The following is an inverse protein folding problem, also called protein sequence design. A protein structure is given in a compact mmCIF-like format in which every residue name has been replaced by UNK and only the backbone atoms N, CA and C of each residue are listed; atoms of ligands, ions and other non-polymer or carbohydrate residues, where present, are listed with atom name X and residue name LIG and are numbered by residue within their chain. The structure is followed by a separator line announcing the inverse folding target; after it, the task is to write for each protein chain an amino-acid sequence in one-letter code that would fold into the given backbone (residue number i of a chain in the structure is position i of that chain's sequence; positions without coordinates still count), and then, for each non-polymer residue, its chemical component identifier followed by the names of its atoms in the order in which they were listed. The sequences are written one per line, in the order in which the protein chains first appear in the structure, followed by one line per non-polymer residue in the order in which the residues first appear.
data_IF_503603777635
#
_entry.id   IF_503603777635
#
_cell.length_a   1.000
_cell.length_b   1.000
_cell.length_c   1.000
_cell.angle_alpha   90.00
_cell.angle_beta   90.00
_cell.angle_gamma   90.00
#
_symmetry.space_group_name_H-M   'P 1'
#
loop_
_entity.id
_entity.type
_entity.pdbx_description
1 polymer ?
#
# COMPACT_ATOMS: atom_id res chain seq x y z
N UNK A 1 5.71 25.53 -8.93
CA UNK A 1 6.38 25.24 -8.15
C UNK A 1 5.38 24.75 -6.93
N UNK A 2 4.09 25.89 -7.18
CA UNK A 2 3.56 25.77 -5.84
C UNK A 2 2.38 24.44 -5.27
N UNK A 3 2.13 24.16 -6.72
CA UNK A 3 1.36 22.11 -6.54
C UNK A 3 2.56 21.64 -5.91
N UNK A 4 3.60 21.22 -6.56
CA UNK A 4 4.31 20.47 -5.68
C UNK A 4 4.53 20.78 -4.24
N UNK A 5 4.54 21.96 -4.24
CA UNK A 5 4.63 21.62 -2.18
C UNK A 5 3.45 21.77 -1.87
N UNK A 6 2.61 21.95 -2.33
CA UNK A 6 0.86 21.71 -1.02
C UNK A 6 0.85 20.54 -1.80
N UNK A 7 1.29 19.57 -2.92
CA UNK A 7 1.03 17.83 -3.21
C UNK A 7 2.02 17.25 -2.18
N UNK A 8 3.18 17.93 -1.46
CA UNK A 8 3.98 17.75 -0.55
C UNK A 8 3.88 17.24 1.16
N UNK A 9 3.19 18.76 1.09
CA UNK A 9 2.26 18.85 2.63
C UNK A 9 1.00 18.46 2.50
N UNK A 10 0.08 18.10 1.15
CA UNK A 10 -1.15 16.87 1.63
C UNK A 10 -0.48 15.58 1.57
N UNK A 11 0.32 14.81 1.21
CA UNK A 11 0.62 13.72 1.60
C UNK A 11 1.19 13.76 2.73
N UNK A 12 2.05 14.55 3.89
CA UNK A 12 2.40 14.43 4.77
C UNK A 12 0.87 14.34 5.62
N UNK A 13 0.38 15.10 5.79
CA UNK A 13 -0.99 15.52 6.02
C UNK A 13 -1.85 14.35 6.20
N UNK A 14 -2.06 13.38 4.72
CA UNK A 14 -2.82 13.00 4.51
C UNK A 14 -2.14 11.13 5.23
N UNK A 15 -0.99 10.99 5.69
CA UNK A 15 -0.04 9.86 6.15
C UNK A 15 -0.51 10.34 7.71
N UNK A 16 -0.50 11.87 8.38
CA UNK A 16 -1.07 11.93 9.82
C UNK A 16 -2.42 11.44 10.35
N UNK A 17 -2.89 12.04 9.55
CA UNK A 17 -4.66 12.14 9.40
C UNK A 17 -5.30 11.15 9.08
N UNK A 18 -5.54 10.73 8.13
CA UNK A 18 -6.42 10.27 7.18
C UNK A 18 -5.57 8.41 7.25
N UNK A 19 -3.95 8.55 7.09
CA UNK A 19 -3.07 7.30 7.43
C UNK A 19 -3.91 6.59 9.08
N UNK A 20 -3.97 7.39 10.26
CA UNK A 20 -4.17 7.39 11.57
C UNK A 20 -5.76 6.69 11.29
N UNK A 21 -6.97 7.63 10.71
CA UNK A 21 -8.19 6.75 10.70
C UNK A 21 -8.14 5.55 10.01
N UNK A 22 -7.25 4.82 9.35
CA UNK A 22 -7.50 4.31 8.61
C UNK A 22 -7.81 2.84 9.27
N UNK A 23 -6.17 3.25 10.10
CA UNK A 23 -5.61 2.03 11.06
C UNK A 23 -6.17 2.06 12.06
N UNK A 24 -7.24 3.16 12.95
CA UNK A 24 -7.94 2.82 13.73
C UNK A 24 -9.63 2.36 13.38
N UNK A 25 -9.64 2.38 12.04
CA UNK A 25 -10.69 1.67 11.60
C UNK A 25 -10.41 0.51 11.56
N UNK A 26 -9.38 0.22 11.13
CA UNK A 26 -9.14 -1.55 10.92
C UNK A 26 -8.67 -2.23 12.07
N UNK A 27 -8.34 -1.66 12.99
CA UNK A 27 -7.89 -1.87 14.12
C UNK A 27 -6.47 -3.03 14.46
N UNK A 28 -5.53 -2.57 13.76
CA UNK A 28 -4.57 -3.77 13.80
C UNK A 28 -4.66 -4.63 15.37
N UNK A 29 -4.46 -5.65 15.20
CA UNK A 29 -3.53 -7.10 16.45
C UNK A 29 -2.26 -6.70 16.78
N UNK A 30 -1.48 -6.19 17.50
CA UNK A 30 -0.14 -6.15 17.23
C UNK A 30 0.39 -7.25 17.47
N UNK A 31 -0.33 -7.98 18.90
CA UNK A 31 -0.44 -9.22 19.54
C UNK A 31 0.35 -10.44 18.84
N UNK A 32 -0.98 -10.25 17.86
CA UNK A 32 -0.35 -11.75 16.78
C UNK A 32 0.41 -11.57 15.83
N UNK A 33 1.22 -12.74 16.07
CA UNK A 33 2.55 -13.42 15.23
C UNK A 33 1.90 -13.30 13.29
N UNK A 34 2.58 -12.77 12.76
CA UNK A 34 2.77 -13.01 11.40
C UNK A 34 2.56 -14.39 10.58
N UNK A 35 1.84 -14.63 9.62
CA UNK A 35 2.20 -15.98 8.76
C UNK A 35 3.63 -16.27 8.76
N UNK A 36 4.45 -15.12 8.33
CA UNK A 36 5.58 -15.25 8.21
C UNK A 36 6.77 -16.10 9.28
N UNK A 37 5.88 -16.22 10.85
CA UNK A 37 6.66 -16.85 11.65
C UNK A 37 5.69 -18.24 12.07
N UNK A 38 4.61 -17.66 12.12
CA UNK A 38 3.59 -18.90 12.03
C UNK A 38 3.70 -20.20 11.34
N UNK A 39 4.03 -20.13 10.07
CA UNK A 39 3.72 -20.91 8.89
C UNK A 39 5.50 -21.08 8.19
N UNK A 40 6.07 -20.94 9.11
CA UNK A 40 7.58 -20.92 8.47
C UNK A 40 7.90 -21.97 7.31
N UNK A 41 7.96 -22.21 6.21
CA UNK A 41 8.45 -23.10 5.52
C UNK A 41 9.81 -22.99 4.26
N UNK A 42 10.52 -21.81 4.39
CA UNK A 42 11.61 -21.54 3.89
C UNK A 42 11.14 -21.03 2.34
N UNK A 43 9.87 -20.78 2.06
CA UNK A 43 9.73 -20.60 0.79
C UNK A 43 8.73 -19.59 0.54
N UNK A 44 7.36 -20.01 0.77
CA UNK A 44 6.34 -18.61 0.80
C UNK A 44 6.25 -17.98 2.15
N UNK A 45 6.94 -18.55 2.86
CA UNK A 45 6.74 -17.98 4.65
C UNK A 45 8.35 -17.52 4.99
N UNK A 46 8.76 -16.63 4.81
CA UNK A 46 10.31 -16.40 5.29
C UNK A 46 10.19 -15.31 6.01
N UNK A 47 10.78 -15.37 7.66
CA UNK A 47 10.90 -14.22 8.31
C UNK A 47 11.98 -13.22 7.37
N UNK A 48 11.40 -12.38 7.52
CA UNK A 48 12.42 -10.87 7.33
C UNK A 48 12.45 -9.70 8.06
N UNK A 49 13.87 -9.24 7.97
CA UNK A 49 13.98 -7.94 8.64
C UNK A 49 12.83 -6.96 7.68
N UNK A 50 12.18 -5.82 9.03
CA UNK A 50 11.48 -4.72 8.34
C UNK A 50 12.06 -3.83 7.41
N UNK A 51 13.24 -3.62 7.54
CA UNK A 51 14.23 -2.51 6.84
C UNK A 51 14.08 -3.46 5.36
N UNK A 52 14.81 -4.87 5.08
CA UNK A 52 14.27 -6.09 3.97
C UNK A 52 13.19 -5.77 3.38
N UNK A 53 12.24 -5.60 3.94
CA UNK A 53 10.96 -6.25 3.52
C UNK A 53 9.96 -4.35 3.32
N UNK A 54 10.34 -3.51 3.82
CA UNK A 54 10.40 -1.88 2.97
C UNK A 54 10.79 -2.29 2.03
N UNK A 55 12.17 -2.31 1.76
CA UNK A 55 13.10 -2.17 0.36
C UNK A 55 11.98 -2.68 -0.56
N UNK A 56 11.41 -4.36 -0.52
CA UNK A 56 11.02 -4.97 -1.11
C UNK A 56 9.48 -4.51 -1.91
N UNK A 57 9.00 -3.74 -0.95
CA UNK A 57 7.76 -2.91 -1.38
C UNK A 57 7.87 -1.43 -1.93
N UNK A 58 9.03 -0.75 -1.91
CA UNK A 58 9.32 0.35 -2.46
C UNK A 58 9.55 -0.19 -3.87
N UNK A 59 10.35 -1.03 -3.99
CA UNK A 59 10.36 -1.83 -5.53
C UNK A 59 9.68 -2.07 -6.00
N UNK A 60 8.84 -3.12 -5.36
CA UNK A 60 7.21 -3.06 -6.40
C UNK A 60 6.54 -1.90 -6.85
N UNK A 61 6.74 -1.14 -6.22
CA UNK A 61 5.94 0.67 -6.39
C UNK A 61 6.31 1.31 -7.38
N UNK A 62 7.98 1.59 -7.13
CA UNK A 62 8.95 2.21 -7.91
C UNK A 62 9.02 1.83 -9.69
N UNK A 63 8.68 0.31 -9.97
CA UNK A 63 9.27 0.30 -11.36
C UNK A 63 7.29 1.58 -12.31
N UNK A 64 6.38 1.81 -11.35
CA UNK A 64 5.39 2.38 -12.40
C UNK A 64 5.56 3.47 -12.18
N UNK A 65 6.10 4.35 -11.44
CA UNK A 65 6.11 5.94 -11.46
C UNK A 65 7.22 6.42 -12.56
N UNK A 66 8.50 6.12 -13.02
CA UNK A 66 8.94 6.33 -13.61
C UNK A 66 8.29 6.51 -15.28
N UNK A 67 7.45 5.63 -15.38
CA UNK A 67 6.59 4.95 -16.56
C UNK A 67 5.59 6.20 -16.54
N UNK A 68 5.02 6.18 -15.55
CA UNK A 68 3.25 6.97 -15.66
C UNK A 68 3.54 8.50 -15.14
N UNK A 69 4.25 8.70 -14.32
CA UNK A 69 4.97 10.16 -13.82
C UNK A 69 4.93 10.72 -14.91
N UNK A 70 6.02 11.10 -16.20
CA UNK A 70 6.21 11.80 -17.02
C UNK A 70 5.01 11.87 -18.18
N UNK A 71 4.56 10.46 -18.16
CA UNK A 71 3.14 11.07 -19.27
C UNK A 71 1.98 11.50 -18.83
N UNK A 72 2.15 11.42 -16.92
CA UNK A 72 0.58 12.24 -16.32
C UNK A 72 1.33 13.87 -16.19
N UNK A 73 2.63 13.92 -16.32
CA UNK A 73 3.29 15.74 -16.30
C UNK A 73 2.70 16.12 -17.87
N UNK A 74 2.92 15.45 -18.98
CA UNK A 74 3.24 15.57 -20.06
C UNK A 74 1.53 16.08 -20.48
N UNK A 75 0.46 15.46 -20.29
CA UNK A 75 -0.84 15.12 -20.56
C UNK A 75 -1.41 16.34 -19.81
N UNK A 76 -1.04 16.55 -17.93
CA UNK A 76 -2.01 17.45 -17.49
C UNK A 76 -1.35 18.28 -16.80
N UNK A 77 0.22 18.75 -16.68
CA UNK A 77 1.28 19.70 -16.37
C UNK A 77 1.56 19.71 -15.43
N UNK A 78 1.13 20.76 -14.25
CA UNK A 78 1.18 20.80 -12.98
C UNK A 78 0.19 20.46 -11.95
N UNK A 79 -0.98 19.85 -12.73
CA UNK A 79 -2.65 19.35 -12.25
C UNK A 79 -1.86 18.37 -12.15
N UNK A 80 -1.02 17.64 -12.46
CA UNK A 80 -0.65 15.82 -12.33
C UNK A 80 -0.48 15.48 -11.00
N UNK A 81 0.04 16.72 -10.03
CA UNK A 81 0.74 16.18 -9.00
C UNK A 81 -0.65 16.33 -8.00
N UNK A 82 -1.79 16.90 -7.65
CA UNK A 82 -3.12 17.02 -7.32
C UNK A 82 -3.41 15.59 -7.04
N UNK A 83 -3.86 14.85 -8.63
CA UNK A 83 -4.52 14.03 -9.25
C UNK A 83 -3.70 12.76 -8.55
N UNK A 84 -2.46 12.59 -8.76
CA UNK A 84 -1.51 11.60 -7.92
C UNK A 84 -0.88 11.74 -6.71
N UNK A 85 -1.50 13.03 -5.94
CA UNK A 85 -1.47 12.77 -4.40
C UNK A 85 -2.69 12.81 -3.64
N UNK A 86 -3.66 12.70 -4.35
CA UNK A 86 -5.13 12.51 -4.20
C UNK A 86 -5.75 10.97 -4.32
N UNK A 87 -5.00 10.24 -5.27
CA UNK A 87 -4.87 9.13 -5.75
C UNK A 87 -4.10 8.05 -4.86
N UNK A 88 -3.14 8.41 -4.39
CA UNK A 88 -2.10 8.00 -3.35
C UNK A 88 -2.75 8.06 -1.89
N UNK A 89 -3.53 8.94 -1.95
CA UNK A 89 -4.11 8.93 -0.40
C UNK A 89 -5.35 8.35 -0.08
N UNK A 90 -6.17 8.12 -0.80
CA UNK A 90 -7.50 7.79 -0.55
C UNK A 90 -7.94 6.05 -1.24
N UNK A 91 -7.27 6.05 -2.80
CA UNK A 91 -6.71 4.56 -3.02
C UNK A 91 -5.76 3.70 -2.71
N UNK A 92 -4.53 4.66 -3.27
CA UNK A 92 -3.47 3.77 -3.37
C UNK A 92 -3.00 3.15 -1.87
N UNK A 93 -2.53 3.58 -1.47
CA UNK A 93 -2.25 3.53 0.47
C UNK A 93 -3.02 2.75 0.97
N UNK A 94 -4.11 3.67 0.84
CA UNK A 94 -5.67 2.50 1.90
C UNK A 94 -5.76 1.14 1.26
N UNK A 95 -5.87 0.70 -0.07
CA UNK A 95 -6.09 0.09 -0.93
C UNK A 95 -4.93 -1.36 -0.05
N UNK A 96 -3.75 -0.65 -0.46
CA UNK A 96 -2.51 -1.21 -0.13
C UNK A 96 -2.31 -1.86 1.53
N UNK A 97 -2.56 -0.97 2.44
CA UNK A 97 -2.85 -1.46 3.78
C UNK A 97 -4.15 -2.23 3.94
N UNK A 98 -5.14 -1.95 3.38
CA UNK A 98 -6.40 -2.89 3.52
C UNK A 98 -6.09 -4.49 2.60
N UNK A 99 -6.03 -4.54 2.23
CA UNK A 99 -5.48 -5.25 1.40
C UNK A 99 -4.52 -6.39 2.06
N UNK A 100 -3.25 -6.03 2.34
CA UNK A 100 -2.62 -6.85 3.30
C UNK A 100 -2.76 -7.10 4.46
N UNK A 101 -3.56 -6.39 5.15
CA UNK A 101 -4.04 -6.73 6.73
C UNK A 101 -5.24 -7.70 6.58
N UNK A 102 -5.82 -7.72 5.32
CA UNK A 102 -6.31 -8.97 5.01
C UNK A 102 -6.11 -9.85 5.14
N UNK A 103 -4.70 -10.24 3.91
CA UNK A 103 -4.33 -11.17 3.91
C UNK A 103 -3.54 -11.72 4.62
N UNK A 104 -3.12 -10.92 6.07
CA UNK A 104 -2.49 -11.21 7.22
C UNK A 104 -2.92 -12.00 7.71
N UNK A 105 -4.63 -11.30 8.34
CA UNK A 105 -5.61 -12.24 8.77
C UNK A 105 -6.34 -13.69 8.27
N UNK A 106 -6.05 -13.38 6.67
CA UNK A 106 -6.19 -15.04 6.39
C UNK A 106 -5.24 -15.76 6.11
N UNK A 107 -3.89 -15.62 6.88
CA UNK A 107 -2.79 -16.66 7.33
C UNK A 107 -1.99 -16.32 5.58
N UNK A 108 -1.71 -15.16 5.17
CA UNK A 108 -0.77 -14.92 3.63
C UNK A 108 -1.55 -15.16 2.53
N UNK A 109 -2.31 -15.57 2.72
CA UNK A 109 -3.31 -15.85 1.26
C UNK A 109 -3.05 -14.70 0.30
N UNK A 110 -3.01 -15.46 -0.77
CA UNK A 110 -2.66 -14.08 -1.92
C UNK A 110 -4.18 -13.59 -2.66
N UNK A 111 -4.20 -11.99 -3.18
CA UNK A 111 -4.98 -11.83 -3.33
C UNK A 111 -6.26 -12.26 -4.46
N UNK A 112 -5.62 -13.20 -5.64
CA UNK A 112 -7.11 -13.92 -6.25
C UNK A 112 -7.11 -14.95 -5.45
N UNK A 113 -6.64 -15.93 -4.20
CA UNK A 113 -7.60 -16.43 -3.31
C UNK A 113 -8.44 -15.88 -1.95
N UNK A 114 -8.58 -14.51 -1.41
CA UNK A 114 -8.89 -13.69 -1.07
C UNK A 114 -10.26 -13.70 -1.80
N UNK A 115 -10.08 -12.81 -3.33
CA UNK A 115 -11.18 -12.82 -4.25
C UNK A 115 -11.97 -14.20 -4.39
N UNK A 116 -12.05 -15.16 -4.71
CA UNK A 116 -12.15 -16.80 -4.77
C UNK A 116 -13.03 -17.00 -3.46
N UNK A 117 -12.72 -16.63 -2.37
CA UNK A 117 -13.07 -17.01 -1.18
C UNK A 117 -14.89 -15.88 -1.49
N UNK A 118 -14.46 -14.42 -1.53
CA UNK A 118 -15.55 -13.96 -0.93
C UNK A 118 -16.53 -13.48 -2.08
N UNK A 119 -16.29 -13.55 -2.97
CA UNK A 119 -16.70 -13.20 -4.25
C UNK A 119 -17.27 -14.54 -4.98
N UNK A 120 -16.82 -15.21 -4.37
CA UNK A 120 -17.41 -16.68 -5.15
C UNK A 120 -16.09 -17.24 -6.44
N UNK A 121 -16.17 -18.48 -6.81
CA UNK A 121 -14.96 -18.62 -8.06
C UNK A 121 -15.77 -18.13 -9.46
N UNK A 122 -14.32 -17.51 -9.83
CA UNK A 122 -14.74 -16.97 -11.28
C UNK A 122 -13.68 -18.26 -11.78
#
# INVERSE_FOLDING_TARGET
MITFITSMILLVLGYMFYGKFVDKTFQPNETKDTPAHTMEDGVDFVPMNSNRNAFIQILNIAGVGPIFGPILGALYGPIAFIWIVLGSIFAGAVHDYLTGMISLRFGGAHLPALASRFLGKS
#
